data_IF_983234289526
#
_entry.id   IF_983234289526
#
_cell.length_a   1.000
_cell.length_b   1.000
_cell.length_c   1.000
_cell.angle_alpha   90.00
_cell.angle_beta   90.00
_cell.angle_gamma   90.00
#
_symmetry.space_group_name_H-M   'P 1'
#
loop_
_entity.id
_entity.type
_entity.pdbx_description
1 polymer ?
#
# COMPACT_ATOMS: atom_id res chain seq x y z
N UNK A 1 21.86 5.60 -2.32
CA UNK A 1 20.80 4.27 -2.86
C UNK A 1 19.87 4.91 -3.35
N UNK A 2 19.07 4.15 -4.09
CA UNK A 2 17.25 4.40 -4.45
C UNK A 2 16.36 3.70 -3.51
N UNK A 3 15.32 4.41 -3.15
CA UNK A 3 14.42 4.22 -2.15
C UNK A 3 13.97 3.01 -2.43
N UNK A 4 13.61 2.21 -1.45
CA UNK A 4 12.68 0.53 -2.13
C UNK A 4 11.49 0.68 -1.23
N UNK A 5 10.55 -0.03 -1.55
CA UNK A 5 9.14 -0.02 -1.23
C UNK A 5 9.32 -0.08 1.02
N UNK A 6 9.85 -1.04 1.04
CA UNK A 6 10.40 -1.48 2.83
C UNK A 6 11.23 -0.30 3.16
N UNK A 7 11.87 0.45 2.51
CA UNK A 7 11.97 2.31 3.24
C UNK A 7 10.85 2.41 3.45
N UNK A 8 9.94 2.82 2.83
CA UNK A 8 8.74 3.48 3.78
C UNK A 8 8.33 3.25 4.48
N UNK A 9 8.06 1.41 4.48
CA UNK A 9 7.52 0.76 6.01
C UNK A 9 8.19 1.05 7.01
N UNK A 10 9.60 0.58 6.65
CA UNK A 10 10.29 0.55 8.46
C UNK A 10 10.09 2.27 8.53
N UNK A 11 10.19 2.92 7.90
CA UNK A 11 10.16 4.86 8.05
C UNK A 11 8.69 5.06 8.94
N UNK A 12 7.29 4.54 8.57
CA UNK A 12 6.28 4.76 8.95
C UNK A 12 6.04 3.80 10.15
N UNK A 13 6.95 2.92 10.31
CA UNK A 13 6.83 1.93 11.79
C UNK A 13 7.53 2.45 12.96
N UNK A 14 8.88 3.16 12.56
CA UNK A 14 10.04 3.98 13.22
C UNK A 14 8.70 5.54 13.81
N UNK A 15 8.26 6.03 12.70
CA UNK A 15 7.65 7.12 12.91
C UNK A 15 6.50 7.17 13.74
N UNK A 16 5.37 5.71 13.66
CA UNK A 16 4.61 5.05 14.90
C UNK A 16 4.76 5.31 16.05
N UNK A 17 5.68 4.42 16.59
CA UNK A 17 6.40 4.25 17.64
C UNK A 17 6.26 5.64 18.25
N UNK A 18 6.99 6.57 17.97
CA UNK A 18 7.21 7.88 18.57
C UNK A 18 6.01 9.39 18.80
N UNK A 19 4.66 8.24 17.38
CA UNK A 19 3.88 9.72 17.14
C UNK A 19 3.21 9.86 18.25
N UNK A 20 3.19 11.01 18.76
CA UNK A 20 2.09 11.67 19.67
C UNK A 20 1.51 12.85 19.07
N UNK A 21 1.22 13.26 17.88
CA UNK A 21 0.99 14.38 17.40
C UNK A 21 0.22 13.64 15.74
N UNK A 22 -0.92 14.64 16.04
CA UNK A 22 -1.85 14.34 14.19
C UNK A 22 -1.32 14.18 13.05
N UNK A 23 0.04 14.99 13.05
CA UNK A 23 1.05 15.39 11.85
C UNK A 23 1.81 14.08 11.59
N UNK A 24 1.78 13.29 12.58
CA UNK A 24 2.90 12.34 12.33
C UNK A 24 2.24 10.72 12.20
N UNK A 25 0.48 10.87 12.58
CA UNK A 25 -0.17 9.52 12.35
C UNK A 25 -0.56 10.16 10.70
N UNK A 26 -0.69 11.48 10.02
CA UNK A 26 -1.35 11.82 8.90
C UNK A 26 0.07 10.95 7.90
N UNK A 27 1.35 11.15 8.40
CA UNK A 27 2.70 10.64 8.00
C UNK A 27 2.97 9.58 7.48
N UNK A 28 2.39 8.38 9.10
CA UNK A 28 2.01 7.37 9.14
C UNK A 28 1.19 6.50 8.13
N UNK A 29 -0.01 7.31 7.72
CA UNK A 29 -0.59 6.64 6.82
C UNK A 29 -0.50 6.51 5.50
N UNK A 30 0.72 7.99 4.85
CA UNK A 30 0.97 8.25 3.67
C UNK A 30 2.02 7.46 3.52
N UNK A 31 2.97 7.04 4.14
CA UNK A 31 4.18 6.01 3.63
C UNK A 31 3.64 4.92 3.91
N UNK A 32 2.54 4.43 4.81
CA UNK A 32 2.11 2.87 4.79
C UNK A 32 1.41 2.80 3.22
N UNK A 33 1.08 3.82 2.78
CA UNK A 33 0.23 3.71 1.58
C UNK A 33 1.37 3.34 0.15
N UNK A 34 2.38 4.61 0.63
CA UNK A 34 3.61 4.47 -0.70
C UNK A 34 4.49 2.88 -0.16
N UNK A 35 4.52 2.42 0.47
CA UNK A 35 5.22 1.08 0.82
C UNK A 35 4.19 0.18 -0.36
N UNK A 36 2.83 0.08 0.49
CA UNK A 36 2.22 -0.96 -0.79
C UNK A 36 2.14 -0.85 -2.17
N UNK A 37 2.10 0.52 -2.30
CA UNK A 37 1.66 1.17 -3.30
C UNK A 37 3.27 0.78 -4.77
N UNK A 38 4.53 0.71 -4.15
CA UNK A 38 5.86 0.73 -4.91
C UNK A 38 6.05 -0.94 -4.45
N UNK A 39 5.75 -1.59 -3.48
CA UNK A 39 6.02 -2.91 -3.23
C UNK A 39 4.94 -3.91 -4.65
N UNK A 40 3.87 -3.75 -4.65
CA UNK A 40 2.58 -4.12 -5.33
C UNK A 40 3.11 -3.56 -6.93
N UNK A 41 3.48 -2.24 -7.42
CA UNK A 41 4.18 -2.48 -8.74
C UNK A 41 5.03 -2.51 -8.88
N UNK A 42 5.73 -3.49 -8.04
CA UNK A 42 7.35 -3.94 -8.43
C UNK A 42 7.22 -5.58 -8.86
N UNK A 43 5.91 -5.95 -8.41
CA UNK A 43 5.75 -7.56 -8.58
C UNK A 43 4.66 -7.88 -9.64
N UNK A 44 3.58 -6.87 -9.69
CA UNK A 44 2.66 -7.07 -11.15
C UNK A 44 3.69 -7.31 -12.44
N UNK A 45 3.37 -7.98 -13.36
CA UNK A 45 4.30 -8.10 -14.68
C UNK A 45 4.17 -6.93 -15.83
N UNK A 46 2.95 -6.64 -15.72
CA UNK A 46 1.98 -5.76 -16.66
C UNK A 46 1.49 -4.54 -16.06
N UNK A 47 2.68 -3.76 -15.14
CA UNK A 47 2.23 -2.91 -14.27
C UNK A 47 1.69 -1.37 -15.20
N UNK A 48 0.60 -1.18 -14.86
CA UNK A 48 0.49 0.51 -15.77
C UNK A 48 1.48 1.58 -15.46
N UNK A 49 1.89 2.20 -16.21
CA UNK A 49 3.04 3.58 -16.07
C UNK A 49 2.92 4.14 -14.96
N UNK A 50 1.17 4.45 -15.12
CA UNK A 50 0.72 5.61 -14.32
C UNK A 50 -0.13 5.01 -13.03
N UNK A 51 0.61 5.11 -12.01
CA UNK A 51 0.09 4.34 -10.56
C UNK A 51 -1.47 4.93 -10.68
N UNK A 52 -2.19 5.84 -10.70
CA UNK A 52 -3.57 6.15 -10.77
C UNK A 52 -4.14 4.51 -11.15
N UNK A 53 -3.54 4.23 -12.61
CA UNK A 53 -4.14 2.94 -13.25
C UNK A 53 -3.92 1.88 -12.69
N UNK A 54 -2.85 1.29 -11.93
CA UNK A 54 -2.41 0.39 -11.15
C UNK A 54 -3.47 -0.12 -10.10
N UNK A 55 -4.62 0.41 -9.53
CA UNK A 55 -5.35 0.15 -8.19
C UNK A 55 -6.50 -0.23 -9.19
N UNK A 56 -7.00 0.60 -11.02
CA UNK A 56 -7.76 0.23 -11.65
C UNK A 56 -7.61 -1.34 -12.74
N UNK A 57 -6.12 -1.69 -12.49
CA UNK A 57 -5.98 -2.33 -13.24
C UNK A 57 -6.00 -3.88 -12.31
N UNK A 58 -6.14 -3.34 -11.27
CA UNK A 58 -5.81 -4.86 -10.31
C UNK A 58 -7.31 -5.00 -9.63
N UNK A 59 -8.12 -3.78 -9.67
CA UNK A 59 -9.43 -4.28 -9.51
C UNK A 59 -10.12 -4.89 -10.78
N UNK A 60 -9.80 -5.02 -11.93
CA UNK A 60 -10.76 -5.55 -13.22
C UNK A 60 -10.29 -6.98 -13.54
N UNK A 61 -10.48 -8.03 -13.08
CA UNK A 61 -9.82 -9.53 -13.86
C UNK A 61 -9.70 -9.33 -15.06
N UNK A 62 -10.46 -8.74 -15.75
CA UNK A 62 -10.67 -8.57 -17.35
C UNK A 62 -8.84 -8.73 -17.95
N UNK A 63 -8.18 -7.34 -17.47
CA UNK A 63 -6.75 -6.88 -17.10
C UNK A 63 -5.63 -7.99 -16.63
N UNK A 64 -6.06 -8.83 -16.47
CA UNK A 64 -5.08 -9.93 -15.49
C UNK A 64 -4.64 -10.72 -16.37
N UNK A 65 -4.05 -10.39 -17.47
CA UNK A 65 -3.75 -11.09 -18.47
C UNK A 65 -2.23 -11.60 -18.45
N UNK A 66 -2.18 -12.58 -18.39
CA UNK A 66 -0.51 -12.97 -18.01
C UNK A 66 0.42 -12.89 -17.23
N UNK A 67 -0.33 -12.57 -16.15
CA UNK A 67 0.25 -12.30 -14.51
C UNK A 67 0.86 -13.78 -13.99
N UNK A 68 1.41 -13.55 -13.49
CA UNK A 68 2.19 -14.89 -12.60
C UNK A 68 1.48 -14.81 -11.15
N UNK A 69 0.84 -13.96 -11.14
CA UNK A 69 -0.29 -13.98 -9.71
C UNK A 69 -1.42 -14.28 -9.91
N UNK A 70 -2.05 -15.16 -9.05
CA UNK A 70 -3.26 -15.30 -9.52
C UNK A 70 -4.39 -14.30 -9.76
N UNK A 71 -5.46 -14.17 -10.47
CA UNK A 71 -6.72 -12.82 -10.22
C UNK A 71 -7.20 -12.60 -9.12
N UNK A 72 -7.45 -13.32 -8.54
CA UNK A 72 -7.99 -13.22 -7.68
C UNK A 72 -6.88 -12.58 -6.21
N UNK A 73 -6.04 -13.01 -5.91
CA UNK A 73 -5.13 -12.32 -5.36
C UNK A 73 -4.50 -11.23 -5.87
N UNK A 74 -4.48 -10.60 -7.33
CA UNK A 74 -4.22 -9.26 -7.68
C UNK A 74 -5.49 -8.37 -7.62
N UNK A 75 -6.51 -8.96 -7.73
CA UNK A 75 -8.06 -8.43 -7.10
C UNK A 75 -7.98 -7.71 -5.42
N UNK A 76 -7.44 -8.90 -4.67
CA UNK A 76 -7.50 -8.56 -3.44
C UNK A 76 -6.17 -7.53 -2.95
N UNK A 77 -5.44 -6.99 -3.70
CA UNK A 77 -4.46 -5.91 -3.69
C UNK A 77 -4.99 -4.86 -4.45
N UNK A 78 -5.50 -4.92 -5.46
CA UNK A 78 -6.80 -3.24 -5.50
C UNK A 78 -7.55 -3.00 -4.77
N UNK A 79 -8.42 -3.81 -4.19
CA UNK A 79 -9.54 -3.66 -2.96
C UNK A 79 -8.68 -2.79 -2.04
N UNK A 80 -7.28 -3.88 -1.28
CA UNK A 80 -6.48 -3.39 -0.18
C UNK A 80 -5.87 -1.39 -0.56
N UNK A 81 -5.51 -1.59 -1.47
CA UNK A 81 -4.74 -0.19 -2.30
C UNK A 81 -5.67 0.71 -2.50
N UNK A 82 -6.83 0.46 -2.95
CA UNK A 82 -7.75 1.95 -2.97
C UNK A 82 -8.34 2.39 -1.86
N UNK A 83 -8.97 1.36 -0.84
CA UNK A 83 -9.02 1.54 0.69
C UNK A 83 -7.79 2.37 1.09
N UNK A 84 -6.54 2.23 1.13
CA UNK A 84 -5.28 2.77 1.39
C UNK A 84 -5.23 3.99 0.62
N UNK A 85 -5.69 3.77 -0.81
CA UNK A 85 -5.41 5.44 -1.15
C UNK A 85 -6.14 6.27 -0.83
N UNK A 86 -7.89 5.74 0.05
CA UNK A 86 -9.12 6.65 0.25
C UNK A 86 -8.63 7.42 1.73
N UNK A 87 -7.62 6.83 2.33
CA UNK A 87 -7.00 6.98 3.85
C UNK A 87 -5.61 8.09 3.55
N UNK A 88 -5.15 7.54 2.36
CA UNK A 88 -3.98 8.80 1.97
C UNK A 88 -4.16 10.00 1.81
N UNK A 89 -5.27 9.65 0.53
CA UNK A 89 -6.42 11.70 0.69
C UNK A 89 -6.81 12.42 1.80
N UNK A 90 -7.27 11.40 2.79
CA UNK A 90 -8.02 11.82 3.95
C UNK A 90 -6.55 12.27 4.42
N UNK A 91 -5.28 11.57 4.50
CA UNK A 91 -3.95 11.92 5.75
C UNK A 91 -3.48 13.20 4.96
N UNK A 92 -3.35 13.55 3.22
CA UNK A 92 -2.48 14.14 2.77
C UNK A 92 -3.78 15.76 2.52
N UNK A 93 -4.77 15.59 1.95
CA UNK A 93 -5.42 16.85 1.59
C UNK A 93 -6.47 17.13 2.48
N UNK A 94 -7.11 16.44 3.41
CA UNK A 94 -8.57 16.89 4.60
C UNK A 94 -7.43 16.91 5.87
N UNK A 95 -6.91 18.29 5.66
CA UNK A 95 -6.34 18.57 6.96
C UNK A 95 -7.18 19.56 7.87
N UNK A 96 -8.59 19.70 7.82
CA UNK A 96 -9.42 20.11 8.42
C UNK A 96 -10.33 18.89 9.11
N UNK A 97 -10.20 17.73 8.77
CA UNK A 97 -10.38 16.61 9.51
C UNK A 97 -9.60 15.37 10.16
N UNK A 98 -9.76 15.51 11.50
CA UNK A 98 -9.10 14.88 12.53
C UNK A 98 -8.50 13.19 11.39
N UNK A 99 -7.12 12.58 11.95
CA UNK A 99 -6.72 11.85 11.83
C UNK A 99 -6.32 11.08 12.78
N UNK A 100 -6.55 9.77 13.84
CA UNK A 100 -6.37 8.96 15.08
C UNK A 100 -5.10 8.68 14.50
N UNK A 101 -4.55 8.01 15.72
CA UNK A 101 -3.87 6.93 16.20
C UNK A 101 -3.97 5.59 15.38
N UNK A 102 -5.47 5.65 15.55
CA UNK A 102 -5.64 3.99 15.28
C UNK A 102 -5.63 3.75 13.56
N UNK A 103 -6.16 4.97 13.17
CA UNK A 103 -6.68 4.93 11.50
C UNK A 103 -4.87 4.96 10.91
N UNK A 104 -3.84 5.68 11.53
CA UNK A 104 -2.29 5.42 11.41
C UNK A 104 -2.24 3.94 11.64
N UNK A 105 -2.20 3.58 12.79
CA UNK A 105 -1.93 1.61 13.33
C UNK A 105 -2.96 0.49 12.16
N UNK A 106 -4.01 1.09 11.53
CA UNK A 106 -4.54 0.39 10.59
C UNK A 106 -3.62 0.51 9.46
N UNK A 107 -3.90 1.65 8.75
CA UNK A 107 -3.09 1.49 7.55
C UNK A 107 -1.69 1.19 7.52
N UNK A 108 -0.39 1.12 8.52
CA UNK A 108 0.45 0.61 9.05
C UNK A 108 0.50 -1.37 8.91
N UNK A 109 -0.86 -2.12 9.73
CA UNK A 109 -1.03 -2.57 9.52
C UNK A 109 -1.53 -3.54 8.34
N UNK A 110 -2.04 -2.76 7.35
CA UNK A 110 -2.58 -3.37 5.90
C UNK A 110 -0.87 -3.59 5.20
N UNK A 111 -0.46 -2.07 5.21
CA UNK A 111 0.75 -2.45 4.53
C UNK A 111 1.59 -3.52 4.52
N UNK A 112 1.86 -3.90 6.40
CA UNK A 112 2.31 -5.26 6.65
C UNK A 112 1.74 -6.53 5.83
N UNK A 113 0.54 -6.76 5.96
CA UNK A 113 -0.64 -7.16 5.27
C UNK A 113 -0.17 -7.47 3.98
N UNK A 114 -0.27 -6.72 2.91
CA UNK A 114 0.13 -6.98 1.89
C UNK A 114 1.56 -7.09 1.55
N UNK A 115 2.49 -6.79 2.52
CA UNK A 115 3.87 -7.36 2.19
C UNK A 115 4.07 -9.17 2.42
N UNK A 116 3.81 -9.40 3.60
CA UNK A 116 3.54 -10.73 4.23
C UNK A 116 2.40 -11.66 2.85
N UNK A 117 1.63 -10.84 2.48
CA UNK A 117 0.77 -11.94 1.11
C UNK A 117 2.08 -11.80 -0.02
N UNK A 118 2.68 -10.99 -0.35
CA UNK A 118 3.39 -11.08 -1.37
C UNK A 118 4.51 -11.89 -1.39
N UNK A 119 5.18 -11.89 0.17
CA UNK A 119 6.36 -12.70 0.16
C UNK A 119 5.78 -14.31 0.19
N UNK A 120 4.64 -14.62 0.41
CA UNK A 120 3.85 -15.87 0.59
C UNK A 120 3.75 -16.20 -0.92
N UNK A 121 3.21 -15.63 -1.95
CA UNK A 121 3.31 -15.53 -3.01
C UNK A 121 4.63 -15.38 -4.09
N UNK A 122 5.59 -15.10 -3.54
CA UNK A 122 7.04 -15.64 -3.72
C UNK A 122 7.29 -16.69 -3.59
N UNK A 123 7.30 -17.29 -2.54
CA UNK A 123 7.60 -18.41 -2.05
C UNK A 123 6.89 -19.84 -2.93
N UNK A 124 6.08 -19.48 -3.29
CA UNK A 124 5.06 -20.39 -4.14
C UNK A 124 5.23 -20.76 -5.60
N UNK A 125 6.06 -19.78 -6.00
CA UNK A 125 6.90 -19.82 -7.46
C UNK A 125 8.20 -20.17 -7.45
N UNK A 126 9.18 -20.72 -6.67
CA UNK A 126 10.19 -21.60 -6.39
C UNK A 126 10.15 -22.63 -6.32
#
# INVERSE_FOLDING_TARGET
MAVKSIDFLNFAEDLFKSASREIEYRNVVSRSYYSSLHLINSFVLNAPKKQQNLINYLCDTKEHLNEKVDSKTLRSFGLRLEQQRRNRVKADYYLHRHLSSYEAKNALKEAKICRALLEKEEDKNI
#
